data_IF_745393945487
#
_entry.id   IF_745393945487
#
_cell.length_a   1.000
_cell.length_b   1.000
_cell.length_c   1.000
_cell.angle_alpha   90.00
_cell.angle_beta   90.00
_cell.angle_gamma   90.00
#
_symmetry.space_group_name_H-M   'P 1'
#
loop_
_entity.id
_entity.type
_entity.pdbx_description
1 polymer ?
#
# COMPACT_ATOMS: atom_id res chain seq x y z
N UNK A 1 -5.13 7.84 90.22
CA UNK A 1 -4.12 8.24 89.70
C UNK A 1 -4.82 9.65 88.55
N UNK A 2 -4.78 10.44 89.39
CA UNK A 2 -4.65 11.84 88.33
C UNK A 2 -5.31 12.01 86.72
N UNK A 3 -6.56 12.79 86.52
CA UNK A 3 -6.91 14.26 85.99
C UNK A 3 -6.38 13.87 84.32
N UNK A 4 -6.84 14.52 83.26
CA UNK A 4 -8.42 15.45 83.29
C UNK A 4 -7.84 15.77 81.65
N UNK A 5 -8.91 16.57 80.91
CA UNK A 5 -9.21 17.58 80.19
C UNK A 5 -9.03 17.29 78.56
N UNK A 6 -10.25 17.53 77.97
CA UNK A 6 -10.61 18.02 76.82
C UNK A 6 -10.29 18.07 75.00
N UNK A 7 -11.78 17.42 74.46
CA UNK A 7 -12.42 18.49 74.06
C UNK A 7 -11.89 19.07 72.62
N UNK A 8 -12.43 18.41 71.46
CA UNK A 8 -13.08 19.43 70.28
C UNK A 8 -13.77 18.90 69.63
N UNK A 9 -14.22 20.61 69.20
CA UNK A 9 -15.63 20.57 68.32
C UNK A 9 -15.21 20.26 66.78
N UNK A 10 -15.83 19.72 66.09
CA UNK A 10 -16.29 20.97 64.79
C UNK A 10 -17.38 20.07 64.08
N UNK A 11 -18.80 20.37 63.91
CA UNK A 11 -19.65 19.81 62.50
C UNK A 11 -19.26 20.77 61.29
N UNK A 12 -19.33 19.91 60.36
CA UNK A 12 -19.09 20.31 58.74
C UNK A 12 -19.93 20.17 57.96
N UNK A 13 -20.18 20.90 57.43
CA UNK A 13 -21.49 21.38 56.45
C UNK A 13 -21.26 20.27 54.94
N UNK A 14 -22.20 19.75 54.37
CA UNK A 14 -22.01 19.19 53.03
C UNK A 14 -21.89 20.43 52.06
N UNK A 15 -21.04 19.85 50.99
CA UNK A 15 -20.62 20.59 50.03
C UNK A 15 -22.11 19.89 48.93
N UNK A 16 -22.75 21.10 48.45
CA UNK A 16 -23.05 21.24 46.74
C UNK A 16 -22.18 21.47 46.29
N UNK A 17 -21.95 20.48 44.84
CA UNK A 17 -21.10 20.06 44.06
C UNK A 17 -21.95 21.41 42.93
N UNK A 18 -21.22 22.92 42.39
CA UNK A 18 -21.57 22.82 41.34
C UNK A 18 -21.20 23.01 40.13
N UNK A 19 -21.33 22.08 39.31
CA UNK A 19 -20.20 22.36 38.21
C UNK A 19 -19.71 23.47 37.30
N UNK A 20 -18.76 23.89 37.24
CA UNK A 20 -18.76 25.55 36.47
C UNK A 20 -17.42 24.47 35.24
N UNK A 21 -18.52 25.36 33.78
CA UNK A 21 -18.66 25.09 32.78
C UNK A 21 -18.04 27.08 32.62
N UNK A 22 -16.65 27.16 31.99
CA UNK A 22 -16.57 28.63 31.95
C UNK A 22 -17.22 28.83 30.40
N UNK A 23 -18.09 29.67 30.33
CA UNK A 23 -18.60 30.23 29.37
C UNK A 23 -17.10 31.24 28.66
N UNK A 24 -17.48 30.57 27.81
CA UNK A 24 -16.57 31.65 27.13
C UNK A 24 -16.88 32.53 26.51
N UNK A 25 -16.20 33.72 26.86
CA UNK A 25 -16.64 35.65 26.57
C UNK A 25 -16.90 35.96 25.18
N UNK A 26 -17.34 36.01 24.40
CA UNK A 26 -17.59 36.48 23.33
C UNK A 26 -16.21 37.29 22.53
N UNK A 27 -15.73 38.09 23.32
CA UNK A 27 -14.65 38.81 23.07
C UNK A 27 -13.48 37.75 22.44
N UNK A 28 -13.32 36.70 23.05
CA UNK A 28 -12.22 35.69 22.27
C UNK A 28 -12.69 34.82 21.52
N UNK A 29 -13.89 34.60 20.80
CA UNK A 29 -14.29 34.62 19.45
C UNK A 29 -13.78 35.26 18.62
N UNK A 30 -13.66 36.55 18.78
CA UNK A 30 -13.30 37.90 18.08
C UNK A 30 -11.87 37.88 17.85
N UNK A 31 -10.89 37.67 18.72
CA UNK A 31 -9.33 37.16 18.85
C UNK A 31 -9.07 36.44 17.99
N UNK A 32 -10.04 35.06 17.87
CA UNK A 32 -9.63 34.02 17.11
C UNK A 32 -9.78 34.22 15.46
N UNK A 33 -11.25 34.90 15.39
CA UNK A 33 -11.38 35.33 13.81
C UNK A 33 -10.07 36.38 13.41
N UNK A 34 -9.54 37.16 13.96
CA UNK A 34 -8.88 37.72 13.75
C UNK A 34 -7.51 38.02 13.66
N UNK A 35 -7.26 36.51 13.91
CA UNK A 35 -5.91 35.92 14.20
C UNK A 35 -5.92 35.15 13.38
N UNK A 36 -7.36 34.41 12.51
CA UNK A 36 -7.08 33.70 11.35
C UNK A 36 -7.28 34.52 10.01
N UNK A 37 -7.45 35.92 10.07
CA UNK A 37 -7.44 37.17 8.99
C UNK A 37 -6.02 37.28 8.89
N UNK A 38 -5.72 37.54 9.64
CA UNK A 38 -4.26 37.91 9.50
C UNK A 38 -3.19 36.94 9.57
N UNK A 39 -3.59 35.65 9.89
CA UNK A 39 -2.81 34.57 9.19
C UNK A 39 -3.17 34.88 7.45
N UNK A 40 -3.95 34.93 7.01
CA UNK A 40 -4.52 34.98 5.42
C UNK A 40 -3.90 36.32 5.04
N UNK A 41 -3.50 37.40 5.89
CA UNK A 41 -2.85 38.31 4.95
C UNK A 41 -1.50 38.57 4.98
N UNK A 42 -1.21 37.45 5.50
CA UNK A 42 0.39 37.26 5.71
C UNK A 42 0.89 36.32 4.70
N UNK A 43 0.27 35.40 4.45
CA UNK A 43 -0.02 34.96 2.09
C UNK A 43 0.07 35.93 1.57
N UNK A 44 -0.78 37.09 1.30
CA UNK A 44 -0.56 37.93 0.35
C UNK A 44 0.46 38.91 0.37
N UNK A 45 1.22 39.45 1.77
CA UNK A 45 2.58 40.41 2.27
C UNK A 45 3.91 39.34 1.54
N UNK A 46 3.65 38.38 0.93
CA UNK A 46 5.43 37.85 0.56
C UNK A 46 5.45 37.53 -0.59
N UNK A 47 4.75 39.31 -1.10
CA UNK A 47 5.08 39.24 -2.83
C UNK A 47 6.62 40.00 -3.04
N UNK A 48 6.88 40.65 -2.33
CA UNK A 48 7.64 41.56 -2.58
C UNK A 48 9.53 41.42 -1.22
N UNK A 49 10.12 40.54 -1.45
CA UNK A 49 11.32 40.17 -1.69
C UNK A 49 12.12 39.37 -2.22
N UNK A 50 12.09 39.89 -3.83
CA UNK A 50 13.27 39.34 -4.81
C UNK A 50 14.24 40.57 -4.50
N UNK A 51 15.28 40.34 -3.90
CA UNK A 51 16.75 40.34 -4.64
C UNK A 51 17.71 40.14 -3.56
N UNK A 52 19.09 39.37 -3.68
CA UNK A 52 20.15 39.15 -3.56
C UNK A 52 20.19 37.85 -2.93
N UNK A 53 20.72 36.71 -3.81
CA UNK A 53 22.20 36.23 -4.29
C UNK A 53 21.99 35.41 -5.22
N UNK A 54 23.03 36.29 -6.15
CA UNK A 54 23.95 35.16 -6.99
C UNK A 54 25.23 35.18 -6.88
N UNK A 55 25.43 33.76 -6.94
CA UNK A 55 26.89 33.96 -7.08
C UNK A 55 26.99 32.07 -7.19
N UNK A 56 28.00 31.70 -8.83
CA UNK A 56 28.01 30.61 -9.32
C UNK A 56 29.35 29.63 -9.25
N UNK A 57 28.99 28.33 -10.12
CA UNK A 57 29.70 26.92 -10.09
C UNK A 57 30.05 26.02 -9.08
N UNK A 58 29.71 24.71 -9.15
CA UNK A 58 30.62 23.91 -9.77
C UNK A 58 30.04 22.97 -10.91
N UNK A 59 29.94 22.79 -12.03
CA UNK A 59 30.31 21.64 -12.34
C UNK A 59 31.19 20.30 -12.15
N UNK A 60 31.23 19.25 -12.62
CA UNK A 60 32.18 17.92 -12.64
C UNK A 60 31.53 17.26 -11.07
N UNK A 61 30.76 16.05 -11.96
CA UNK A 61 30.40 14.95 -11.34
C UNK A 61 29.81 14.26 -11.95
N UNK A 62 30.41 13.87 -13.15
CA UNK A 62 29.85 13.08 -14.24
C UNK A 62 30.76 11.82 -14.75
N UNK A 63 31.39 11.13 -13.59
CA UNK A 63 32.53 10.15 -14.23
C UNK A 63 32.76 9.02 -13.26
N UNK A 64 32.19 8.24 -12.97
CA UNK A 64 32.32 7.26 -11.96
C UNK A 64 30.83 6.46 -11.61
N UNK A 65 29.80 5.67 -12.51
CA UNK A 65 29.65 4.77 -11.69
C UNK A 65 29.99 3.27 -12.64
N UNK A 66 30.55 2.59 -12.37
CA UNK A 66 30.75 1.23 -12.88
C UNK A 66 30.02 0.17 -11.95
N UNK A 67 29.00 -0.47 -12.85
CA UNK A 67 27.93 -1.28 -12.32
C UNK A 67 29.09 -2.55 -11.88
N UNK A 68 28.83 -2.63 -10.86
CA UNK A 68 29.06 -4.28 -10.55
C UNK A 68 28.04 -5.57 -10.63
N UNK A 69 29.02 -6.38 -11.25
CA UNK A 69 28.12 -7.55 -11.87
C UNK A 69 26.97 -7.93 -10.17
N UNK A 70 25.71 -8.18 -10.50
CA UNK A 70 25.27 -8.97 -9.59
C UNK A 70 25.12 -10.25 -9.11
N UNK A 71 25.23 -10.14 -7.79
CA UNK A 71 25.44 -11.57 -7.11
C UNK A 71 24.11 -12.70 -7.22
N UNK A 72 24.76 -13.92 -7.68
CA UNK A 72 23.54 -14.56 -8.05
C UNK A 72 23.12 -15.11 -6.38
N UNK A 73 21.88 -15.43 -6.47
CA UNK A 73 21.26 -16.24 -4.94
C UNK A 73 20.89 -17.33 -5.39
N UNK A 74 21.36 -17.97 -4.42
CA UNK A 74 21.62 -19.92 -4.40
C UNK A 74 21.15 -21.09 -4.62
N UNK A 75 19.63 -20.54 -4.45
CA UNK A 75 18.52 -20.94 -4.98
C UNK A 75 18.46 -21.98 -6.41
N UNK A 76 19.82 -21.69 -6.79
CA UNK A 76 20.03 -22.37 -8.52
C UNK A 76 20.38 -23.41 -8.21
N UNK A 77 21.32 -24.07 -7.42
CA UNK A 77 22.23 -24.89 -7.33
C UNK A 77 20.88 -26.41 -7.10
N UNK A 78 19.75 -26.35 -6.87
CA UNK A 78 18.87 -27.71 -6.82
C UNK A 78 18.46 -28.21 -8.28
N UNK A 79 18.31 -27.29 -9.05
CA UNK A 79 18.11 -27.75 -10.60
C UNK A 79 18.95 -27.45 -11.55
N UNK A 80 20.11 -27.31 -10.77
CA UNK A 80 21.52 -27.55 -11.52
C UNK A 80 21.99 -29.12 -11.96
N UNK A 81 21.80 -29.89 -11.01
CA UNK A 81 21.83 -31.00 -10.54
C UNK A 81 21.09 -32.02 -11.64
N UNK A 82 19.85 -31.28 -11.75
CA UNK A 82 19.20 -32.15 -12.95
C UNK A 82 19.12 -32.43 -14.15
N UNK A 83 20.08 -31.14 -14.84
CA UNK A 83 20.38 -30.80 -15.97
C UNK A 83 21.76 -31.26 -16.49
N UNK A 84 22.37 -31.61 -15.61
CA UNK A 84 24.06 -32.33 -15.45
C UNK A 84 23.53 -33.94 -16.16
N UNK A 85 22.83 -34.54 -15.27
CA UNK A 85 21.96 -35.86 -15.56
C UNK A 85 21.42 -36.12 -17.14
N UNK A 86 21.27 -35.19 -17.57
CA UNK A 86 20.92 -35.68 -18.87
C UNK A 86 21.58 -35.09 -20.39
N UNK A 87 22.72 -34.56 -19.38
CA UNK A 87 23.87 -34.05 -20.38
C UNK A 87 24.88 -35.24 -20.51
N UNK A 88 24.99 -35.75 -19.25
CA UNK A 88 26.36 -37.33 -18.75
C UNK A 88 25.34 -39.07 -19.82
N UNK A 89 24.03 -38.57 -19.85
CA UNK A 89 23.37 -39.77 -20.79
C UNK A 89 23.46 -39.45 -22.13
N UNK A 90 23.89 -38.19 -22.64
CA UNK A 90 24.02 -38.05 -24.55
C UNK A 90 25.65 -37.93 -25.00
N UNK A 91 26.76 -38.29 -23.55
CA UNK A 91 27.97 -38.46 -24.32
C UNK A 91 28.31 -39.80 -24.36
N UNK A 92 27.43 -41.02 -24.41
CA UNK A 92 27.35 -42.50 -24.87
C UNK A 92 27.21 -42.61 -26.15
N UNK A 93 27.15 -41.96 -27.21
CA UNK A 93 26.22 -42.33 -28.30
C UNK A 93 27.17 -41.67 -29.89
N UNK A 94 28.14 -41.80 -30.17
CA UNK A 94 28.50 -42.06 -31.74
C UNK A 94 29.26 -40.89 -31.52
N UNK A 95 30.86 -40.91 -32.27
CA UNK A 95 32.01 -40.77 -32.41
C UNK A 95 32.01 -41.04 -34.42
N UNK A 96 32.27 -39.84 -35.03
CA UNK A 96 32.86 -40.37 -36.78
C UNK A 96 31.83 -39.91 -37.81
N UNK A 97 31.32 -39.03 -38.32
CA UNK A 97 32.09 -38.46 -39.50
C UNK A 97 31.64 -36.95 -39.67
N UNK A 98 32.92 -36.36 -40.79
CA UNK A 98 33.46 -35.47 -41.25
C UNK A 98 32.27 -34.55 -41.79
N UNK A 99 32.83 -33.30 -41.83
CA UNK A 99 32.80 -32.27 -42.93
C UNK A 99 31.73 -32.04 -43.93
N UNK A 100 30.82 -31.06 -44.02
CA UNK A 100 30.21 -30.52 -45.26
C UNK A 100 29.54 -29.52 -45.14
N UNK A 101 29.10 -28.12 -45.76
CA UNK A 101 27.80 -27.38 -46.07
C UNK A 101 27.51 -26.41 -44.64
N UNK A 102 28.43 -25.87 -44.08
CA UNK A 102 27.44 -24.41 -43.69
C UNK A 102 27.13 -23.47 -44.85
N UNK A 103 25.81 -23.88 -45.41
CA UNK A 103 24.64 -22.80 -45.49
C UNK A 103 23.32 -23.60 -45.98
N UNK A 104 23.46 -24.60 -45.85
CA UNK A 104 21.86 -25.07 -46.12
C UNK A 104 20.77 -25.03 -44.80
N UNK A 105 21.27 -25.33 -44.01
CA UNK A 105 20.57 -25.56 -42.79
C UNK A 105 19.76 -23.93 -42.30
N UNK A 106 20.55 -22.72 -42.35
CA UNK A 106 19.43 -21.87 -42.05
C UNK A 106 18.22 -21.28 -42.69
N UNK A 107 17.75 -22.01 -44.20
CA UNK A 107 16.63 -22.02 -44.47
C UNK A 107 15.67 -22.79 -44.01
N UNK A 108 16.43 -24.10 -43.64
CA UNK A 108 15.29 -25.14 -43.02
C UNK A 108 14.63 -24.79 -41.47
N UNK A 109 15.20 -23.95 -40.58
CA UNK A 109 14.60 -23.39 -39.49
C UNK A 109 13.80 -22.69 -39.60
N UNK A 110 13.41 -21.68 -41.17
CA UNK A 110 12.58 -20.73 -41.00
C UNK A 110 11.53 -21.25 -41.56
N UNK A 111 11.41 -22.14 -42.70
CA UNK A 111 10.32 -22.67 -43.12
C UNK A 111 9.68 -23.94 -42.35
N UNK A 112 9.96 -23.95 -41.05
CA UNK A 112 9.36 -24.90 -39.96
C UNK A 112 8.30 -24.22 -38.58
N UNK A 113 8.58 -22.47 -39.12
CA UNK A 113 8.27 -21.71 -38.17
C UNK A 113 6.55 -21.38 -38.66
N UNK A 114 6.11 -21.98 -39.82
CA UNK A 114 4.87 -21.49 -40.62
C UNK A 114 4.07 -22.92 -40.64
N UNK A 115 4.57 -24.27 -39.92
CA UNK A 115 3.08 -24.85 -39.95
C UNK A 115 2.03 -24.19 -38.97
N UNK A 116 1.23 -23.93 -39.63
CA UNK A 116 -0.46 -22.93 -39.62
C UNK A 116 -1.11 -23.98 -38.85
N UNK A 117 -0.63 -23.70 -37.19
CA UNK A 117 -1.42 -24.37 -35.98
C UNK A 117 -2.82 -24.12 -36.51
N UNK A 118 -3.73 -25.10 -36.93
CA UNK A 118 -5.00 -25.11 -36.71
C UNK A 118 -5.41 -24.60 -35.27
N UNK A 119 -6.65 -23.58 -35.34
CA UNK A 119 -6.74 -23.29 -33.98
C UNK A 119 -7.50 -24.70 -33.35
N UNK A 120 -6.84 -25.24 -32.10
CA UNK A 120 -7.55 -26.48 -31.95
C UNK A 120 -8.32 -25.64 -31.11
N UNK A 121 -9.69 -25.69 -31.57
CA UNK A 121 -11.04 -25.77 -30.86
C UNK A 121 -10.84 -26.40 -29.44
N UNK A 122 -10.60 -26.13 -28.58
CA UNK A 122 -10.28 -26.11 -27.05
C UNK A 122 -12.03 -26.14 -26.61
N UNK A 123 -12.50 -27.27 -26.23
CA UNK A 123 -14.12 -27.17 -25.30
C UNK A 123 -13.10 -26.70 -24.04
N UNK A 124 -14.53 -25.25 -23.95
CA UNK A 124 -14.19 -24.15 -22.76
C UNK A 124 -14.42 -25.55 -21.71
N UNK A 125 -13.02 -25.75 -20.78
CA UNK A 125 -13.64 -26.80 -19.86
C UNK A 125 -14.53 -26.14 -18.75
N UNK A 126 -15.43 -27.09 -18.34
CA UNK A 126 -16.74 -26.35 -17.33
C UNK A 126 -15.89 -25.98 -16.57
N UNK A 127 -16.15 -24.41 -16.18
CA UNK A 127 -15.27 -23.53 -15.73
C UNK A 127 -16.01 -23.72 -13.99
N UNK A 128 -14.84 -24.53 -13.48
CA UNK A 128 -15.53 -24.95 -12.20
C UNK A 128 -16.05 -23.07 -11.68
N UNK A 129 -17.24 -23.02 -11.03
CA UNK A 129 -17.89 -21.25 -10.53
C UNK A 129 -16.74 -21.28 -8.99
N UNK A 130 -16.21 -20.26 -9.03
CA UNK A 130 -15.83 -20.28 -8.01
C UNK A 130 -16.79 -19.81 -6.34
N UNK A 131 -16.65 -20.55 -5.40
CA UNK A 131 -17.20 -20.04 -4.70
C UNK A 131 -17.60 -18.55 -4.21
N UNK A 132 -19.11 -18.86 -4.34
CA UNK A 132 -19.37 -17.44 -4.34
C UNK A 132 -19.34 -16.74 -3.20
N UNK A 133 -17.94 -15.78 -2.59
CA UNK A 133 -18.07 -14.76 -1.65
C UNK A 133 -18.62 -13.73 -1.67
N UNK A 134 -19.94 -13.18 -0.49
CA UNK A 134 -20.40 -12.17 -0.35
C UNK A 134 -19.41 -10.49 -0.34
N UNK A 135 -19.32 -9.83 -1.15
CA UNK A 135 -19.01 -8.58 -0.80
C UNK A 135 -18.89 -7.83 0.82
N UNK A 136 -19.95 -8.22 1.22
CA UNK A 136 -20.18 -7.90 2.67
C UNK A 136 -18.76 -8.64 3.66
N UNK A 137 -19.11 -9.99 3.40
CA UNK A 137 -18.83 -10.65 4.28
C UNK A 137 -16.71 -10.48 4.04
N UNK A 138 -16.23 -9.94 3.44
CA UNK A 138 -15.20 -9.49 2.68
C UNK A 138 -14.63 -8.30 3.23
N UNK A 139 -15.56 -7.34 3.38
CA UNK A 139 -15.90 -5.71 4.24
C UNK A 139 -15.87 -6.30 5.56
N UNK A 140 -16.69 -7.07 5.90
CA UNK A 140 -16.65 -7.70 7.62
C UNK A 140 -15.30 -8.20 8.10
N UNK A 141 -14.39 -9.30 6.68
CA UNK A 141 -13.14 -9.87 7.48
C UNK A 141 -12.18 -9.02 7.26
N UNK A 142 -12.29 -8.10 6.25
CA UNK A 142 -11.24 -6.59 6.14
C UNK A 142 -11.75 -5.29 7.65
N UNK A 143 -12.61 -5.63 8.01
CA UNK A 143 -12.78 -4.70 8.97
C UNK A 143 -12.21 -5.17 10.27
N UNK A 144 -12.41 -6.85 10.58
CA UNK A 144 -11.43 -7.11 11.47
C UNK A 144 -10.14 -7.22 12.07
N UNK A 145 -9.46 -7.22 10.41
CA UNK A 145 -8.13 -6.53 10.81
C UNK A 145 -7.76 -5.20 10.84
N UNK A 146 -6.77 -5.07 12.10
CA UNK A 146 -5.92 -3.72 11.76
C UNK A 146 -5.38 -3.09 10.99
N UNK A 147 -5.16 -3.66 9.95
CA UNK A 147 -4.65 -3.04 8.17
C UNK A 147 -5.67 -2.85 7.45
N UNK A 148 -6.97 -3.37 7.24
CA UNK A 148 -8.20 -2.85 7.01
C UNK A 148 -8.78 -1.56 7.43
N UNK A 149 -8.87 -2.09 8.89
CA UNK A 149 -9.50 -0.35 9.72
C UNK A 149 -8.70 0.61 9.39
N UNK A 150 -6.85 0.64 9.47
CA UNK A 150 -5.87 1.78 9.13
C UNK A 150 -6.25 2.27 7.41
N UNK A 151 -6.43 1.38 6.46
CA UNK A 151 -6.53 1.48 5.51
C UNK A 151 -7.56 2.40 5.07
N UNK A 152 -9.03 2.04 5.46
CA UNK A 152 -9.80 2.59 5.66
C UNK A 152 -10.58 4.07 6.31
N UNK A 153 -9.83 3.94 7.46
CA UNK A 153 -9.47 5.20 7.93
C UNK A 153 -8.69 6.28 7.28
N UNK A 154 -7.64 5.99 6.37
CA UNK A 154 -6.86 6.67 5.86
C UNK A 154 -7.96 7.28 4.63
N UNK A 155 -8.84 6.34 3.76
CA UNK A 155 -9.69 6.47 3.12
C UNK A 155 -10.79 7.61 3.22
N UNK A 156 -11.11 7.53 4.06
CA UNK A 156 -12.67 8.58 5.29
C UNK A 156 -11.80 9.55 5.35
N UNK A 157 -10.51 9.75 6.41
CA UNK A 157 -9.67 10.80 6.54
C UNK A 157 -9.92 11.57 5.34
N UNK A 158 -9.32 11.24 4.50
CA UNK A 158 -8.94 12.11 2.93
C UNK A 158 -9.97 12.16 2.32
N UNK A 159 -10.91 11.45 1.96
CA UNK A 159 -12.33 11.80 1.73
C UNK A 159 -13.09 13.06 2.19
N UNK A 160 -13.15 12.82 3.37
CA UNK A 160 -13.55 13.89 4.16
C UNK A 160 -12.79 15.45 4.22
N UNK A 161 -11.68 15.24 4.71
CA UNK A 161 -10.76 16.55 3.73
C UNK A 161 -11.21 17.03 1.90
N UNK A 162 -11.32 16.35 1.39
CA UNK A 162 -11.55 16.45 -0.22
C UNK A 162 -12.87 17.26 0.26
N UNK A 163 -13.58 16.28 0.79
CA UNK A 163 -15.35 17.18 0.80
C UNK A 163 -15.48 18.38 1.72
N UNK A 164 -15.09 18.76 3.12
CA UNK A 164 -14.39 19.86 3.56
C UNK A 164 -13.56 20.95 2.71
N UNK A 165 -12.88 20.71 1.65
CA UNK A 165 -12.26 21.77 0.90
C UNK A 165 -12.93 22.08 -0.46
N UNK A 166 -13.79 21.36 -0.87
CA UNK A 166 -15.17 21.85 -1.88
C UNK A 166 -15.90 22.30 -1.41
N UNK A 167 -16.65 21.93 0.23
CA UNK A 167 -17.19 22.51 0.64
C UNK A 167 -16.96 24.07 1.39
N UNK A 168 -16.04 24.41 1.56
CA UNK A 168 -15.27 25.56 1.80
C UNK A 168 -15.12 26.59 0.38
N UNK A 169 -14.88 26.29 -0.87
CA UNK A 169 -14.96 26.38 -2.03
C UNK A 169 -16.34 27.15 -2.27
N UNK A 170 -17.04 26.09 -2.06
CA UNK A 170 -19.03 26.63 -2.51
C UNK A 170 -19.19 27.32 -1.42
N UNK A 171 -18.68 27.56 -0.38
CA UNK A 171 -19.16 28.78 1.14
C UNK A 171 -18.51 30.13 0.23
N UNK A 172 -17.56 30.03 0.09
CA UNK A 172 -16.70 31.15 -0.06
C UNK A 172 -17.16 31.85 -1.38
N UNK A 173 -17.54 30.72 -2.67
CA UNK A 173 -18.26 32.18 -3.90
C UNK A 173 -19.39 31.31 -3.88
N UNK A 174 -20.27 31.64 -3.40
CA UNK A 174 -21.73 31.79 -2.58
C UNK A 174 -22.15 33.04 -1.84
N UNK A 175 -21.05 33.34 -0.96
CA UNK A 175 -20.59 33.95 0.05
C UNK A 175 -20.61 35.26 -0.55
N UNK A 176 -19.75 35.12 -1.66
CA UNK A 176 -19.18 36.33 -2.69
C UNK A 176 -20.24 36.55 -3.37
N UNK A 177 -21.19 35.71 -4.11
CA UNK A 177 -22.27 36.16 -4.93
C UNK A 177 -23.47 36.75 -4.23
N UNK A 178 -23.71 36.29 -2.69
CA UNK A 178 -24.79 36.87 -2.30
C UNK A 178 -24.61 38.43 -1.36
N UNK A 179 -23.30 38.98 -1.38
CA UNK A 179 -22.84 39.78 -0.30
C UNK A 179 -23.44 40.02 0.80
N UNK A 180 -23.40 38.35 1.43
CA UNK A 180 -24.02 38.14 2.75
C UNK A 180 -23.62 38.62 3.54
N UNK A 181 -24.51 39.63 4.57
CA UNK A 181 -23.54 40.22 5.78
C UNK A 181 -24.60 39.45 6.75
N UNK A 182 -24.25 38.35 7.83
CA UNK A 182 -24.84 37.59 8.24
C UNK A 182 -25.64 38.26 9.33
N UNK A 183 -25.69 39.35 9.93
CA UNK A 183 -26.22 40.05 10.63
C UNK A 183 -28.06 40.07 10.33
N UNK A 184 -28.39 40.39 8.84
CA UNK A 184 -29.70 40.22 8.14
C UNK A 184 -30.39 38.42 8.45
N UNK A 185 -29.78 37.86 9.05
CA UNK A 185 -30.26 36.21 9.12
C UNK A 185 -30.54 36.15 10.73
N UNK A 186 -30.18 36.84 10.85
CA UNK A 186 -30.04 37.00 12.78
C UNK A 186 -31.51 37.26 13.62
N UNK A 187 -32.95 37.63 12.46
CA UNK A 187 -33.63 37.64 13.19
C UNK A 187 -34.96 36.50 13.36
N UNK A 188 -36.22 36.73 13.76
CA UNK A 188 -36.88 36.34 13.86
C UNK A 188 -37.37 35.11 13.07
N UNK A 189 -37.78 33.91 13.91
CA UNK A 189 -38.06 32.05 12.77
C UNK A 189 -38.89 33.03 11.42
N UNK A 190 -39.63 33.85 12.16
CA UNK A 190 -41.05 34.43 11.28
C UNK A 190 -40.63 35.05 9.75
N UNK A 191 -39.07 35.32 10.03
CA UNK A 191 -38.89 36.17 8.82
C UNK A 191 -38.18 35.48 7.91
N UNK A 192 -37.52 34.59 8.56
CA UNK A 192 -37.03 33.53 7.98
C UNK A 192 -37.65 32.67 6.84
N UNK A 193 -39.12 32.28 6.90
CA UNK A 193 -40.27 31.71 6.39
C UNK A 193 -40.58 32.81 5.33
N UNK A 194 -41.28 33.89 5.60
CA UNK A 194 -41.36 34.82 4.82
C UNK A 194 -40.47 35.12 3.59
N UNK A 195 -39.28 34.93 3.81
CA UNK A 195 -37.95 35.77 3.28
C UNK A 195 -37.81 33.98 2.00
N UNK A 196 -38.14 32.84 2.56
CA UNK A 196 -38.22 31.87 1.82
C UNK A 196 -39.13 31.62 0.40
N UNK A 197 -40.56 32.10 1.11
CA UNK A 197 -41.60 32.26 0.43
C UNK A 197 -41.60 33.07 -0.96
N UNK A 198 -40.75 34.42 -0.59
CA UNK A 198 -40.14 35.30 -1.59
C UNK A 198 -39.12 35.09 -2.19
N UNK A 199 -38.25 34.37 -1.97
CA UNK A 199 -37.24 34.16 -2.19
C UNK A 199 -36.60 32.55 -2.45
N UNK A 200 -37.20 31.60 -2.85
CA UNK A 200 -36.81 30.34 -2.80
C UNK A 200 -35.16 29.79 -3.33
N UNK A 201 -34.83 30.52 -4.50
CA UNK A 201 -33.66 30.51 -4.47
C UNK A 201 -32.37 30.92 -3.72
N UNK A 202 -32.59 32.33 -3.69
CA UNK A 202 -31.80 32.75 -2.23
C UNK A 202 -31.58 31.91 -0.93
N UNK A 203 -32.53 31.83 -0.88
CA UNK A 203 -33.29 31.09 0.84
C UNK A 203 -32.05 29.75 0.58
N UNK A 204 -32.36 28.80 -0.46
CA UNK A 204 -31.76 27.81 -0.50
C UNK A 204 -30.43 27.99 -1.08
N UNK A 205 -29.26 28.87 -1.27
CA UNK A 205 -28.27 29.35 -1.43
C UNK A 205 -27.93 29.48 0.30
N UNK A 206 -28.49 29.87 0.74
CA UNK A 206 -28.40 30.19 2.48
C UNK A 206 -28.32 29.25 2.82
N UNK A 207 -29.73 27.99 3.39
CA UNK A 207 -29.46 26.95 3.77
C UNK A 207 -28.27 26.09 3.06
N UNK A 208 -27.48 26.18 1.78
CA UNK A 208 -26.47 25.54 1.41
C UNK A 208 -25.60 25.88 2.21
N UNK A 209 -25.00 27.44 2.28
CA UNK A 209 -24.31 27.88 3.17
C UNK A 209 -23.79 27.24 4.85
N UNK A 210 -25.39 27.38 5.20
CA UNK A 210 -25.76 27.14 6.91
C UNK A 210 -24.92 25.75 6.82
N UNK A 211 -25.93 24.91 6.14
CA UNK A 211 -25.33 23.14 5.84
C UNK A 211 -23.86 23.04 5.93
N UNK A 212 -23.40 23.68 4.80
CA UNK A 212 -22.07 23.14 4.52
C UNK A 212 -20.90 24.05 5.80
N UNK A 213 -20.97 24.78 6.61
CA UNK A 213 -20.55 25.71 7.51
C UNK A 213 -20.82 24.21 8.84
N UNK A 214 -22.08 24.08 8.94
CA UNK A 214 -22.23 23.28 9.91
C UNK A 214 -21.47 21.97 9.83
N UNK A 215 -21.06 21.68 8.52
CA UNK A 215 -20.41 20.18 8.19
C UNK A 215 -19.09 20.64 8.69
N UNK A 216 -18.38 21.38 8.21
CA UNK A 216 -16.88 22.23 8.15
C UNK A 216 -16.74 21.88 9.64
N UNK A 217 -17.43 22.66 10.26
CA UNK A 217 -17.25 22.31 12.09
C UNK A 217 -17.27 21.42 12.36
N UNK A 218 -18.67 20.67 11.99
CA UNK A 218 -18.51 18.73 12.56
C UNK A 218 -16.81 17.97 12.48
N UNK A 219 -17.17 17.80 10.68
CA UNK A 219 -16.05 17.51 10.33
C UNK A 219 -14.23 17.89 10.74
N UNK A 220 -14.16 19.01 10.43
CA UNK A 220 -12.59 19.16 11.54
C UNK A 220 -12.47 18.28 12.53
N UNK A 221 -13.76 18.48 13.80
CA UNK A 221 -13.12 17.50 15.17
C UNK A 221 -13.42 15.97 14.80
N UNK A 222 -13.82 15.27 13.81
CA UNK A 222 -13.80 14.28 13.46
C UNK A 222 -12.84 13.69 12.55
N UNK A 223 -11.90 14.72 11.39
CA UNK A 223 -10.70 14.44 10.97
C UNK A 223 -9.84 14.14 12.13
N UNK A 224 -9.54 15.12 13.04
CA UNK A 224 -8.52 14.71 14.08
C UNK A 224 -9.32 13.38 15.35
N UNK A 225 -10.27 13.07 14.75
CA UNK A 225 -10.48 11.85 15.86
C UNK A 225 -9.74 10.82 14.65
N UNK A 226 -10.12 10.72 13.37
CA UNK A 226 -9.80 9.23 12.79
C UNK A 226 -7.99 9.63 12.83
N UNK A 227 -7.88 10.40 12.96
CA UNK A 227 -5.92 10.85 12.76
C UNK A 227 -5.43 10.10 13.78
N UNK A 228 -6.49 10.66 14.79
CA UNK A 228 -5.71 9.78 16.60
C UNK A 228 -5.63 9.01 16.71
N UNK A 229 -7.17 7.67 16.50
CA UNK A 229 -7.05 6.51 15.95
C UNK A 229 -6.54 6.01 15.27
N UNK A 230 -5.94 6.36 13.97
CA UNK A 230 -5.06 5.66 12.72
C UNK A 230 -3.65 5.14 14.02
N UNK A 231 -3.09 6.55 14.65
CA UNK A 231 -2.00 6.28 15.66
C UNK A 231 -2.23 5.15 16.67
N UNK A 232 -3.40 5.13 17.09
CA UNK A 232 -4.01 4.28 18.21
C UNK A 232 -3.63 3.03 17.36
N UNK A 233 -4.11 2.80 16.65
CA UNK A 233 -4.04 1.34 16.05
C UNK A 233 -2.46 0.88 15.66
N UNK A 234 -1.60 2.12 15.43
CA UNK A 234 -0.15 1.83 15.54
C UNK A 234 1.16 1.76 16.44
N UNK A 235 0.37 2.32 17.47
CA UNK A 235 1.24 2.21 18.92
C UNK A 235 1.22 0.87 19.12
N UNK A 236 2.11 0.90 19.72
CA UNK A 236 2.69 -0.54 20.69
C UNK A 236 3.40 -1.72 19.79
N UNK A 237 4.04 -0.97 18.67
CA UNK A 237 4.35 -1.55 17.83
C UNK A 237 6.22 -2.04 17.92
N UNK A 238 6.54 -0.60 18.16
CA UNK A 238 8.05 -0.54 18.69
C UNK A 238 8.80 -1.70 19.36
N UNK A 239 8.31 -1.56 20.74
CA UNK A 239 8.81 -2.96 21.46
C UNK A 239 8.77 -3.99 20.83
N UNK A 240 8.01 -4.60 20.33
CA UNK A 240 8.06 -5.52 19.44
C UNK A 240 9.13 -5.65 18.27
N UNK A 241 9.38 -4.96 17.97
CA UNK A 241 10.09 -4.75 16.92
C UNK A 241 11.50 -4.69 17.35
N UNK A 242 11.86 -3.68 18.39
CA UNK A 242 12.74 -3.73 19.00
C UNK A 242 13.45 -4.99 19.52
N UNK A 243 12.46 -6.23 20.20
CA UNK A 243 12.83 -7.73 20.56
C UNK A 243 13.13 -8.57 19.33
N UNK A 244 12.44 -7.88 18.19
CA UNK A 244 12.73 -8.72 16.96
C UNK A 244 14.10 -8.46 16.03
N UNK A 245 14.42 -7.12 16.26
CA UNK A 245 16.19 -6.99 16.37
C UNK A 245 16.77 -7.34 16.98
N UNK A 246 16.71 -7.26 17.96
CA UNK A 246 17.14 -7.97 18.86
C UNK A 246 17.83 -9.31 18.43
N UNK A 247 17.09 -10.27 18.51
CA UNK A 247 16.37 -11.52 18.20
C UNK A 247 17.69 -12.15 16.87
N UNK A 248 17.01 -10.76 16.22
CA UNK A 248 17.96 -11.30 14.86
C UNK A 248 19.49 -10.73 14.76
N UNK A 249 19.69 -9.95 15.78
CA UNK A 249 21.43 -9.77 15.84
C UNK A 249 22.28 -10.11 17.01
N UNK A 250 21.77 -9.71 17.93
CA UNK A 250 22.62 -10.37 19.34
C UNK A 250 22.28 -11.43 19.74
N UNK A 251 20.75 -11.98 19.92
CA UNK A 251 20.05 -13.86 20.35
C UNK A 251 20.35 -14.67 19.47
N UNK A 252 20.98 -14.13 17.80
CA UNK A 252 20.71 -15.04 16.93
C UNK A 252 22.41 -16.11 17.08
N UNK A 253 22.41 -17.06 17.47
CA UNK A 253 24.09 -18.11 17.88
C UNK A 253 24.55 -17.95 16.38
N UNK A 254 24.02 -17.59 14.83
CA UNK A 254 24.53 -18.02 13.89
C UNK A 254 25.23 -16.54 13.48
N UNK A 255 24.90 -15.41 14.11
CA UNK A 255 25.50 -14.19 13.89
C UNK A 255 26.56 -13.62 14.97
N UNK A 256 26.51 -14.37 16.11
CA UNK A 256 27.93 -14.41 16.49
C UNK A 256 28.94 -15.16 16.91
N UNK A 257 28.71 -16.23 15.75
CA UNK A 257 29.80 -17.08 15.49
C UNK A 257 31.44 -16.21 14.55
N UNK A 258 30.68 -15.45 13.77
CA UNK A 258 31.88 -14.19 13.80
C UNK A 258 31.84 -12.80 13.12
N UNK A 259 32.56 -12.10 13.32
CA UNK A 259 32.56 -10.79 12.69
C UNK A 259 31.61 -10.70 11.33
N UNK A 260 32.09 -11.76 10.72
CA UNK A 260 31.66 -11.26 8.70
C UNK A 260 30.37 -12.20 9.37
N UNK A 261 30.05 -13.03 9.52
CA UNK A 261 28.57 -13.32 9.44
C UNK A 261 27.45 -12.14 10.56
N UNK A 262 27.82 -11.58 11.72
CA UNK A 262 27.09 -10.22 12.12
C UNK A 262 27.15 -8.96 10.61
N UNK A 263 28.52 -8.78 10.71
CA UNK A 263 27.94 -7.52 9.51
C UNK A 263 27.10 -8.05 8.35
N UNK A 264 26.77 -9.17 7.70
CA UNK A 264 25.77 -10.10 6.88
C UNK A 264 24.64 -9.67 7.50
N UNK A 265 24.54 -10.55 8.85
CA UNK A 265 23.17 -10.30 9.34
C UNK A 265 22.87 -8.72 9.67
N UNK A 266 23.56 -8.00 9.99
CA UNK A 266 23.13 -6.26 10.16
C UNK A 266 22.82 -5.73 8.72
N UNK A 267 23.97 -5.98 8.08
CA UNK A 267 23.93 -5.23 6.80
C UNK A 267 22.96 -6.27 5.94
N UNK A 268 21.74 -6.60 5.91
CA UNK A 268 20.46 -7.49 5.21
C UNK A 268 19.96 -5.87 5.24
N UNK A 269 18.97 -6.07 3.75
CA UNK A 269 17.87 -5.48 3.63
C UNK A 269 16.71 -5.48 4.32
N UNK A 270 16.23 -6.80 4.71
CA UNK A 270 15.57 -7.68 5.74
C UNK A 270 15.93 -6.53 6.98
N UNK A 271 17.31 -6.22 7.58
CA UNK A 271 17.36 -5.25 8.93
C UNK A 271 17.55 -3.85 8.85
N UNK A 272 17.93 -2.93 7.44
CA UNK A 272 17.14 -2.01 7.58
C UNK A 272 15.46 -1.84 7.26
N UNK A 273 14.98 -2.09 6.66
CA UNK A 273 13.93 -2.25 6.71
C UNK A 273 13.00 -2.09 8.08
N UNK A 274 13.54 -3.05 8.99
CA UNK A 274 13.11 -3.26 10.47
C UNK A 274 13.53 -1.80 11.20
N UNK A 275 14.76 -1.63 11.07
CA UNK A 275 15.73 -0.38 11.79
C UNK A 275 15.01 0.86 11.07
N UNK A 276 14.19 1.18 9.95
CA UNK A 276 13.44 2.43 9.73
C UNK A 276 11.98 2.33 9.95
N UNK A 277 11.94 0.67 10.28
CA UNK A 277 9.81 0.54 10.80
C UNK A 277 10.35 1.23 12.24
N UNK A 278 11.28 0.91 13.03
CA UNK A 278 11.49 0.94 14.49
C UNK A 278 11.87 2.68 14.45
N UNK A 279 12.43 3.17 13.50
CA UNK A 279 12.81 4.58 13.81
C UNK A 279 11.08 5.61 13.74
N UNK A 280 10.40 5.13 12.37
CA UNK A 280 9.20 5.77 11.82
C UNK A 280 8.40 5.31 13.45
N UNK A 281 8.33 4.00 14.05
CA UNK A 281 7.35 3.91 15.05
C UNK A 281 7.95 4.76 16.48
N UNK A 282 8.82 4.51 16.79
CA UNK A 282 9.01 5.49 17.54
C UNK A 282 8.50 7.33 17.84
N UNK A 283 8.74 7.51 16.36
CA UNK A 283 8.61 8.79 15.96
C UNK A 283 6.86 8.76 16.17
N UNK A 284 6.22 8.49 15.74
CA UNK A 284 4.66 8.44 15.61
C UNK A 284 3.98 7.94 16.76
N UNK A 285 4.49 7.21 17.45
CA UNK A 285 4.46 7.11 19.00
C UNK A 285 4.60 8.32 20.03
N UNK A 286 5.76 8.95 19.67
CA UNK A 286 5.96 10.07 20.26
C UNK A 286 5.04 11.45 19.53
N UNK A 287 4.52 11.21 18.40
CA UNK A 287 3.52 11.91 18.15
C UNK A 287 2.05 11.66 18.94
N UNK A 288 1.75 10.82 18.96
CA UNK A 288 0.78 10.31 19.81
C UNK A 288 0.70 11.06 21.37
N UNK A 289 1.86 10.62 21.85
CA UNK A 289 2.01 10.84 23.50
C UNK A 289 1.87 12.39 23.63
N UNK A 290 2.88 13.33 22.69
CA UNK A 290 2.38 14.63 22.03
C UNK A 290 0.99 15.29 22.29
N UNK A 291 -0.13 14.54 21.26
CA UNK A 291 -1.60 14.70 21.39
C UNK A 291 -2.28 14.59 22.23
N UNK A 292 -1.78 13.51 23.07
CA UNK A 292 -2.54 13.59 24.29
C UNK A 292 -1.97 14.13 25.16
N UNK A 293 -0.71 15.45 25.24
CA UNK A 293 -0.63 16.00 26.47
C UNK A 293 0.35 15.33 27.51
N UNK A 294 1.21 13.89 27.28
CA UNK A 294 2.07 13.26 27.91
C UNK A 294 3.48 13.91 27.65
N UNK A 295 3.59 14.72 26.35
CA UNK A 295 5.04 15.26 25.80
C UNK A 295 4.46 16.70 25.75
N UNK A 296 4.82 17.33 26.57
CA UNK A 296 4.41 19.08 26.25
C UNK A 296 5.25 19.76 25.70
N UNK A 297 6.75 19.40 25.15
CA UNK A 297 7.69 19.78 24.64
C UNK A 297 7.43 20.37 23.32
N UNK A 298 6.82 21.30 22.75
CA UNK A 298 6.62 21.97 21.48
C UNK A 298 7.80 21.89 19.79
N UNK A 299 9.12 22.24 20.87
CA UNK A 299 10.24 21.99 19.80
C UNK A 299 10.24 20.42 20.10
N UNK A 300 10.50 19.47 20.21
CA UNK A 300 10.68 17.84 20.26
C UNK A 300 9.37 17.00 19.54
N UNK A 301 7.64 17.98 19.47
CA UNK A 301 6.99 17.39 19.05
C UNK A 301 6.80 17.97 17.45
N UNK A 302 7.68 19.08 17.41
CA UNK A 302 7.96 19.60 15.56
C UNK A 302 9.48 18.73 15.15
N UNK A 303 10.33 18.73 16.11
CA UNK A 303 11.41 17.62 15.58
C UNK A 303 10.56 16.09 15.17
N UNK A 304 9.83 15.65 16.12
CA UNK A 304 9.30 14.38 16.21
C UNK A 304 8.41 14.00 14.98
N UNK A 305 7.52 15.28 14.30
CA UNK A 305 6.68 15.24 13.24
C UNK A 305 7.47 15.26 11.80
N UNK A 306 8.81 16.35 12.11
CA UNK A 306 9.66 16.21 10.99
C UNK A 306 10.12 14.45 10.72
N UNK A 307 10.47 14.04 11.62
CA UNK A 307 11.36 12.96 11.47
C UNK A 307 10.71 11.72 11.33
N UNK A 308 9.06 11.90 11.65
CA UNK A 308 8.50 11.24 11.13
C UNK A 308 7.85 10.69 9.88
N UNK A 309 7.37 12.13 9.13
CA UNK A 309 7.68 11.87 8.03
C UNK A 309 9.08 11.63 6.95
N UNK A 310 10.03 11.69 7.66
CA UNK A 310 11.29 12.08 6.95
C UNK A 310 11.57 10.40 6.74
N UNK A 311 10.85 9.54 8.09
CA UNK A 311 11.05 7.84 8.49
C UNK A 311 10.70 7.00 7.39
N UNK A 312 8.93 7.75 7.17
CA UNK A 312 8.06 7.67 6.25
C UNK A 312 8.18 7.48 5.03
N UNK A 313 9.05 8.57 4.65
CA UNK A 313 9.41 8.91 2.87
C UNK A 313 10.79 7.78 2.54
N UNK A 314 11.21 7.51 3.81
CA UNK A 314 12.49 6.09 3.22
C UNK A 314 11.91 4.78 3.36
N UNK A 315 10.80 4.74 4.20
CA UNK A 315 10.28 3.93 4.08
C UNK A 315 9.26 3.36 2.60
N UNK A 316 9.20 4.48 2.10
CA UNK A 316 8.10 4.56 0.91
C UNK A 316 8.99 4.06 0.13
N UNK A 317 10.11 4.83 -0.29
CA UNK A 317 11.87 4.87 -1.13
C UNK A 317 12.05 2.97 -1.71
N UNK A 318 12.29 2.49 0.09
CA UNK A 318 12.21 1.37 0.18
C UNK A 318 11.29 -0.02 -0.40
N UNK A 319 10.35 0.50 -0.18
CA UNK A 319 8.94 -0.38 -0.46
C UNK A 319 9.00 0.01 -2.23
N UNK A 320 8.74 0.67 -2.89
CA UNK A 320 8.88 0.87 -4.11
C UNK A 320 10.35 0.24 -4.48
N UNK A 321 11.57 0.19 -4.30
CA UNK A 321 12.71 -0.72 -4.85
C UNK A 321 12.18 -2.13 -4.80
N UNK A 322 11.85 -2.97 -3.23
CA UNK A 322 11.72 -4.06 -3.17
C UNK A 322 10.15 -4.35 -4.26
N UNK A 323 8.92 -3.39 -4.52
CA UNK A 323 8.37 -3.97 -5.67
C UNK A 323 8.24 -3.92 -6.68
N UNK A 324 9.55 -3.22 -7.44
CA UNK A 324 10.14 -3.51 -8.49
C UNK A 324 11.05 -4.54 -8.62
N UNK A 325 11.79 -5.50 -7.76
CA UNK A 325 12.50 -6.35 -7.53
C UNK A 325 11.71 -7.30 -7.60
N UNK A 326 10.22 -7.43 -7.04
CA UNK A 326 9.62 -8.09 -6.59
C UNK A 326 8.74 -8.88 -8.14
N UNK A 327 8.55 -7.29 -8.78
CA UNK A 327 7.89 -7.35 -10.05
C UNK A 327 8.77 -8.06 -11.35
N UNK A 328 10.27 -8.25 -11.05
CA UNK A 328 10.97 -8.48 -11.98
C UNK A 328 11.19 -10.23 -11.69
N UNK A 329 11.11 -10.58 -10.50
CA UNK A 329 11.03 -12.36 -10.07
C UNK A 329 9.78 -12.73 -10.68
N UNK A 330 8.60 -11.90 -10.40
CA UNK A 330 7.64 -12.38 -10.90
C UNK A 330 7.53 -12.72 -12.72
N UNK A 331 7.79 -11.74 -12.98
CA UNK A 331 7.77 -11.72 -14.79
C UNK A 331 8.88 -12.90 -15.04
N UNK A 332 9.91 -13.12 -14.75
CA UNK A 332 10.93 -14.06 -14.84
C UNK A 332 10.23 -15.39 -14.12
N UNK A 333 9.23 -15.93 -13.17
CA UNK A 333 8.55 -16.83 -12.61
C UNK A 333 7.40 -17.26 -14.14
N UNK A 334 6.87 -16.19 -14.60
CA UNK A 334 5.77 -16.26 -15.57
C UNK A 334 6.75 -16.74 -16.89
N UNK A 335 7.67 -16.30 -17.43
CA UNK A 335 8.32 -16.45 -18.51
C UNK A 335 8.50 -18.15 -17.97
N UNK A 336 9.62 -18.81 -17.01
CA UNK A 336 9.90 -19.93 -16.84
C UNK A 336 8.81 -21.10 -16.84
N UNK A 337 7.37 -20.89 -16.68
CA UNK A 337 6.23 -21.30 -16.30
C UNK A 337 5.61 -21.62 -18.02
N UNK A 338 5.77 -20.33 -18.60
CA UNK A 338 5.61 -20.48 -20.43
C UNK A 338 6.09 -21.29 -21.16
N UNK A 339 7.72 -20.94 -20.76
CA UNK A 339 8.80 -21.70 -21.38
C UNK A 339 8.30 -23.48 -20.88
N UNK A 340 8.56 -24.11 -19.71
CA UNK A 340 7.69 -25.37 -19.20
C UNK A 340 6.68 -25.60 -19.64
N UNK A 341 5.20 -25.01 -19.98
CA UNK A 341 4.69 -25.34 -20.61
C UNK A 341 4.78 -25.67 -22.12
N UNK A 342 5.38 -24.20 -22.86
CA UNK A 342 6.05 -24.71 -23.97
C UNK A 342 6.83 -26.16 -24.52
N UNK A 343 7.58 -26.52 -23.77
CA UNK A 343 8.27 -27.48 -23.85
C UNK A 343 7.65 -29.13 -23.61
N UNK A 344 6.84 -28.64 -22.53
CA UNK A 344 6.01 -29.86 -22.08
C UNK A 344 4.66 -30.22 -23.40
N UNK A 345 4.02 -28.69 -24.18
CA UNK A 345 3.37 -29.15 -25.65
C UNK A 345 4.18 -29.80 -26.48
N UNK A 346 5.50 -29.37 -26.73
CA UNK A 346 6.27 -29.82 -27.79
C UNK A 346 6.48 -31.55 -27.32
N UNK A 347 6.57 -31.48 -26.38
CA UNK A 347 7.28 -33.26 -25.61
C UNK A 347 5.83 -34.11 -26.10
N UNK A 348 4.49 -33.72 -25.97
CA UNK A 348 3.72 -34.33 -25.67
C UNK A 348 3.16 -34.49 -27.56
N UNK A 349 3.26 -33.16 -28.64
CA UNK A 349 3.33 -33.56 -30.06
C UNK A 349 4.63 -34.82 -30.71
N UNK A 350 5.67 -34.12 -29.75
CA UNK A 350 5.98 -35.58 -30.70
C UNK A 350 6.39 -36.69 -29.71
N UNK A 351 6.14 -36.66 -28.84
CA UNK A 351 5.54 -38.24 -28.54
C UNK A 351 4.15 -38.91 -29.34
N UNK A 352 3.53 -37.78 -29.54
CA UNK A 352 2.21 -38.48 -30.32
C UNK A 352 2.80 -38.29 -31.76
N UNK A 353 3.87 -37.64 -32.52
CA UNK A 353 4.42 -37.86 -34.01
C UNK A 353 5.04 -39.43 -34.09
N UNK A 354 5.39 -39.58 -33.04
CA UNK A 354 6.45 -41.11 -32.66
C UNK A 354 5.18 -42.09 -32.30
N UNK A 355 4.50 -41.69 -32.19
CA UNK A 355 3.20 -42.77 -31.41
C UNK A 355 2.42 -43.34 -32.83
N UNK A 356 2.24 -42.23 -33.93
CA UNK A 356 1.41 -42.19 -35.28
C UNK A 356 2.52 -43.13 -36.36
N UNK A 357 3.78 -42.93 -36.28
CA UNK A 357 4.63 -43.61 -36.79
C UNK A 357 4.46 -45.30 -36.13
N UNK A 358 5.11 -45.60 -35.18
CA UNK A 358 4.70 -46.70 -34.86
C UNK A 358 3.33 -47.56 -35.15
N UNK A 359 2.34 -46.61 -35.40
CA UNK A 359 1.04 -47.18 -34.80
C UNK A 359 0.77 -48.12 -36.56
N UNK A 360 1.62 -47.45 -37.51
CA UNK A 360 1.17 -48.51 -38.47
C UNK A 360 1.59 -50.26 -38.82
N UNK A 361 2.14 -49.98 -37.85
CA UNK A 361 3.14 -51.78 -37.29
C UNK A 361 2.34 -52.92 -36.46
N UNK A 362 1.88 -52.37 -35.58
CA UNK A 362 1.60 -53.70 -34.18
C UNK A 362 -0.06 -52.40 -33.17
N UNK A 363 -1.37 -53.44 -33.49
CA UNK A 363 -1.98 -53.75 -33.05
C UNK A 363 -1.80 -53.59 -31.18
N UNK A 364 -1.12 -53.30 -30.21
CA UNK A 364 -0.88 -54.44 -29.09
C UNK A 364 -1.09 -53.79 -28.06
N UNK A 365 -1.70 -54.07 -26.71
CA UNK A 365 -1.91 -53.26 -25.49
C UNK A 365 -1.08 -52.71 -24.89
N UNK A 366 0.16 -52.28 -25.80
CA UNK A 366 0.89 -50.93 -25.25
C UNK A 366 -0.10 -49.69 -25.46
N UNK A 367 -1.27 -49.77 -26.37
CA UNK A 367 -1.45 -48.57 -26.97
C UNK A 367 -2.37 -48.18 -25.64
N UNK A 368 -3.18 -48.73 -24.80
CA UNK A 368 -3.69 -47.83 -23.80
C UNK A 368 -2.76 -47.87 -22.66
N UNK A 369 -1.77 -48.09 -22.19
CA UNK A 369 -1.23 -47.55 -21.25
C UNK A 369 -0.06 -46.20 -21.44
N UNK A 370 -0.68 -46.06 -22.78
CA UNK A 370 0.68 -44.86 -23.23
C UNK A 370 -0.69 -43.90 -23.92
N UNK A 371 -1.85 -43.40 -23.55
CA UNK A 371 -2.84 -43.14 -23.86
C UNK A 371 -3.16 -42.43 -23.04
N UNK A 372 -2.97 -43.49 -21.82
CA UNK A 372 -3.20 -42.77 -20.47
C UNK A 372 -2.07 -41.76 -19.85
N UNK A 373 -1.38 -42.24 -20.01
CA UNK A 373 0.23 -41.04 -19.30
C UNK A 373 0.12 -40.04 -21.00
N UNK A 374 -0.54 -40.35 -21.60
CA UNK A 374 -0.72 -38.74 -22.81
C UNK A 374 -2.06 -37.76 -21.96
N UNK A 375 -2.81 -38.65 -21.62
CA UNK A 375 -4.55 -37.84 -20.90
C UNK A 375 -3.96 -37.45 -19.21
N UNK A 376 -2.89 -37.83 -18.94
CA UNK A 376 -2.52 -37.61 -17.44
C UNK A 376 -1.25 -36.28 -17.79
N UNK A 377 -1.02 -36.38 -18.91
CA UNK A 377 -0.70 -35.11 -19.55
C UNK A 377 -1.35 -33.80 -19.85
N UNK A 378 -2.69 -33.92 -19.97
CA UNK A 378 -3.19 -32.96 -20.25
C UNK A 378 -3.85 -32.18 -18.69
N UNK A 379 -4.33 -32.81 -17.42
CA UNK A 379 -4.28 -32.08 -16.21
C UNK A 379 -3.45 -31.19 -15.99
N UNK A 380 -1.81 -32.00 -15.83
CA UNK A 380 -0.86 -30.81 -15.65
C UNK A 380 -0.45 -30.05 -16.65
N UNK A 381 -1.22 -30.30 -18.05
CA UNK A 381 -1.14 -28.59 -18.96
C UNK A 381 -2.03 -27.55 -17.97
N UNK A 382 -2.66 -28.38 -17.57
CA UNK A 382 -4.44 -26.89 -17.05
C UNK A 382 -3.35 -26.55 -15.54
N UNK A 383 -2.60 -27.55 -15.03
CA UNK A 383 -2.00 -26.47 -13.69
C UNK A 383 -1.24 -25.22 -14.26
N UNK A 384 -0.36 -25.57 -15.02
CA UNK A 384 0.72 -24.24 -15.36
C UNK A 384 -0.07 -23.33 -15.65
N UNK A 385 -1.49 -23.34 -16.84
CA UNK A 385 -2.49 -22.15 -16.70
C UNK A 385 -2.84 -21.82 -15.29
N UNK A 386 -3.39 -22.93 -14.53
CA UNK A 386 -3.59 -22.10 -12.71
C UNK A 386 -2.46 -20.95 -12.60
N UNK A 387 -1.35 -21.34 -12.72
CA UNK A 387 -0.18 -21.22 -11.95
C UNK A 387 0.41 -19.34 -13.33
N UNK A 388 0.14 -19.79 -14.03
CA UNK A 388 0.27 -18.59 -14.79
C UNK A 388 -0.56 -17.52 -14.43
N UNK A 389 -1.66 -17.84 -14.22
CA UNK A 389 -2.87 -17.07 -13.74
C UNK A 389 -2.71 -16.57 -12.52
N UNK A 390 -2.39 -17.23 -11.60
CA UNK A 390 -2.26 -16.28 -10.66
C UNK A 390 -0.71 -16.31 -10.58
N UNK A 391 0.59 -15.86 -10.28
CA UNK A 391 1.70 -15.25 -11.06
C UNK A 391 1.19 -13.93 -11.99
N UNK A 392 0.31 -13.92 -11.99
CA UNK A 392 -0.08 -12.64 -13.31
C UNK A 392 -1.25 -11.87 -12.24
N UNK A 393 -1.65 -12.60 -11.43
CA UNK A 393 -3.04 -11.80 -10.50
C UNK A 393 -1.77 -11.30 -9.11
N UNK A 394 -1.09 -12.08 -9.25
CA UNK A 394 0.09 -11.29 -7.92
C UNK A 394 1.02 -9.95 -8.72
N UNK A 395 1.41 -10.57 -9.86
CA UNK A 395 2.19 -9.24 -10.83
C UNK A 395 0.83 -7.72 -10.56
N UNK A 396 -0.56 -8.10 -10.79
CA UNK A 396 -1.31 -7.15 -10.40
C UNK A 396 -1.40 -6.41 -9.32
N UNK A 397 -1.41 -7.16 -7.87
CA UNK A 397 -1.49 -7.02 -6.60
C UNK A 397 -0.09 -5.65 -6.54
N UNK A 398 1.05 -6.11 -6.62
CA UNK A 398 2.46 -5.71 -7.00
C UNK A 398 2.15 -4.01 -7.62
N UNK A 399 1.82 -4.05 -8.82
CA UNK A 399 1.39 -2.98 -9.60
C UNK A 399 0.23 -1.74 -8.41
N UNK A 400 -0.47 -2.13 -7.86
CA UNK A 400 -1.61 -1.48 -7.18
C UNK A 400 -1.06 -1.25 -6.07
N UNK A 401 0.26 -2.53 -5.65
CA UNK A 401 1.21 -1.72 -4.35
C UNK A 401 1.88 -0.56 -5.09
N UNK A 402 2.74 -0.77 -5.92
CA UNK A 402 3.36 0.62 -6.99
C UNK A 402 2.72 1.80 -6.90
N UNK A 403 1.28 1.53 -7.32
CA UNK A 403 0.30 3.06 -7.62
C UNK A 403 0.44 3.85 -5.71
N UNK A 404 -0.13 2.84 -5.20
CA UNK A 404 -0.31 3.29 -3.80
C UNK A 404 1.05 4.17 -2.92
N UNK A 405 2.25 3.76 -3.35
CA UNK A 405 3.35 3.73 -3.43
C UNK A 405 4.00 5.31 -3.99
N UNK A 406 3.86 5.25 -5.02
CA UNK A 406 3.72 6.37 -5.65
C UNK A 406 2.95 7.39 -5.28
N UNK A 407 1.53 7.42 -4.89
CA UNK A 407 0.77 7.95 -4.45
C UNK A 407 1.07 8.66 -2.97
N UNK A 408 1.85 7.85 -1.77
CA UNK A 408 2.52 7.95 -0.66
C UNK A 408 3.45 9.23 -1.26
N UNK A 409 4.66 8.86 -1.92
CA UNK A 409 5.86 9.06 -2.33
C UNK A 409 5.25 10.68 -2.67
N UNK A 410 4.64 11.05 -3.66
CA UNK A 410 3.81 12.32 -4.01
C UNK A 410 3.95 13.15 -2.91
N UNK A 411 2.76 12.65 -1.84
CA UNK A 411 2.28 12.95 -0.80
C UNK A 411 3.65 13.75 0.27
N UNK A 412 4.39 12.56 0.23
CA UNK A 412 4.82 13.01 1.70
C UNK A 412 6.48 13.42 0.93
N UNK A 413 6.39 13.78 -0.37
CA UNK A 413 7.72 14.56 -1.11
C UNK A 413 7.57 16.24 -0.48
N UNK A 414 6.38 16.39 -1.05
CA UNK A 414 5.43 17.83 -0.50
C UNK A 414 5.62 18.19 1.13
N UNK A 415 5.15 17.11 1.81
CA UNK A 415 5.81 17.74 3.36
C UNK A 415 7.10 17.71 3.88
N UNK A 416 7.86 16.50 3.11
CA UNK A 416 9.53 16.71 3.63
C UNK A 416 10.18 17.55 2.88
N UNK A 417 10.16 18.27 1.47
CA UNK A 417 10.90 19.32 0.86
C UNK A 417 9.86 20.53 1.14
N UNK A 418 8.86 20.59 2.19
CA UNK A 418 8.15 21.56 1.55
C UNK A 418 7.68 22.85 0.58
N UNK A 419 7.41 21.81 -0.89
CA UNK A 419 7.04 21.73 -1.74
C UNK A 419 5.70 22.59 -1.94
N UNK A 420 6.07 23.91 -2.48
CA UNK A 420 4.79 24.52 -3.06
C UNK A 420 3.65 23.90 -3.94
N UNK A 421 3.23 23.18 -3.79
CA UNK A 421 2.17 22.00 -4.31
C UNK A 421 0.47 22.44 -4.19
N UNK A 422 -0.44 22.54 -5.04
CA UNK A 422 -1.86 22.74 -4.73
C UNK A 422 -2.61 21.71 -4.03
N UNK A 423 -3.12 22.32 -3.00
CA UNK A 423 -3.88 21.34 -2.05
C UNK A 423 -4.94 20.21 -2.61
N UNK A 424 -5.56 20.59 -3.77
CA UNK A 424 -5.90 19.27 -4.47
C UNK A 424 -4.73 18.11 -4.52
N UNK A 425 -3.94 18.59 -5.39
CA UNK A 425 -2.93 17.28 -5.39
C UNK A 425 -2.38 16.37 -3.99
N UNK A 426 -2.38 17.49 -3.18
CA UNK A 426 -1.93 16.84 -1.68
C UNK A 426 -2.95 16.37 -1.03
N UNK A 427 -4.23 16.60 -1.08
CA UNK A 427 -5.37 15.70 -1.13
C UNK A 427 -5.67 14.38 -1.53
N UNK A 428 -5.87 14.64 -2.84
CA UNK A 428 -5.79 13.31 -4.47
C UNK A 428 -4.79 12.15 -3.74
N UNK A 429 -3.62 12.78 -3.53
CA UNK A 429 -2.47 11.69 -3.60
C UNK A 429 -2.35 11.04 -2.24
N UNK A 430 -3.46 11.48 -0.79
CA UNK A 430 -3.18 11.04 -0.10
C UNK A 430 -5.01 9.81 -0.19
N UNK A 431 -5.44 10.51 -0.71
CA UNK A 431 -6.78 9.68 -0.81
C UNK A 431 -6.39 8.31 -1.91
N UNK A 432 -5.86 8.35 -3.42
CA UNK A 432 -5.34 7.67 -3.76
C UNK A 432 -4.59 6.77 -3.45
N UNK A 433 -3.62 7.19 -2.59
CA UNK A 433 -3.16 5.73 -1.75
C UNK A 433 -3.84 5.18 -0.58
N UNK A 434 -4.68 5.32 -0.01
CA UNK A 434 -5.89 4.84 0.90
C UNK A 434 -6.80 4.00 0.08
N UNK A 435 -7.04 4.60 -1.05
CA UNK A 435 -7.74 3.84 -1.99
C UNK A 435 -6.86 1.99 -2.62
N UNK A 436 -5.89 2.67 -3.02
CA UNK A 436 -5.02 1.85 -3.65
C UNK A 436 -5.01 0.81 -2.46
N UNK A 437 -4.39 1.45 -1.06
CA UNK A 437 -4.04 0.05 -0.16
C UNK A 437 -5.74 -0.36 0.51
N UNK A 438 -6.63 0.35 0.41
CA UNK A 438 -8.15 -0.80 0.75
C UNK A 438 -7.99 -1.85 -0.19
N UNK A 439 -7.86 -1.22 -1.34
CA UNK A 439 -8.35 -2.06 -2.21
C UNK A 439 -7.25 -3.77 -2.67
N UNK A 440 -5.76 -3.51 -2.38
CA UNK A 440 -5.11 -4.36 -2.43
C UNK A 440 -5.53 -5.39 -0.78
N UNK A 441 -5.92 -4.98 0.21
CA UNK A 441 -6.50 -5.38 1.10
C UNK A 441 -7.61 -6.30 1.05
N UNK A 442 -8.69 -5.60 0.71
CA UNK A 442 -9.94 -6.43 -0.40
C UNK A 442 -9.89 -7.45 -1.03
N UNK A 443 -8.88 -7.28 -1.83
CA UNK A 443 -8.41 -8.81 -2.48
C UNK A 443 -7.40 -9.63 -2.16
N UNK A 444 -6.87 -9.41 -0.81
CA UNK A 444 -5.92 -10.57 0.03
C UNK A 444 -6.94 -11.05 0.44
N UNK A 445 -7.72 -10.27 1.11
CA UNK A 445 -9.04 -10.92 2.17
C UNK A 445 -9.99 -11.92 1.38
N UNK A 446 -10.33 -10.96 -0.06
CA UNK A 446 -11.42 -12.04 -0.87
C UNK A 446 -10.78 -13.31 -1.30
N UNK A 447 -9.24 -13.23 -1.44
CA UNK A 447 -8.50 -14.72 -2.11
C UNK A 447 -8.20 -15.60 -0.85
N UNK A 448 -8.07 -15.05 0.61
CA UNK A 448 -8.18 -15.91 1.51
C UNK A 448 -8.98 -16.42 1.97
N UNK A 449 -10.45 -15.92 2.00
CA UNK A 449 -11.66 -16.38 2.26
C UNK A 449 -11.94 -17.55 1.23
N UNK A 450 -11.55 -17.12 -0.27
CA UNK A 450 -11.97 -18.76 -1.00
C UNK A 450 -11.18 -19.87 -0.96
N UNK A 451 -10.00 -19.59 -0.59
CA UNK A 451 -8.86 -20.74 -0.52
C UNK A 451 -9.08 -21.36 0.80
N UNK A 452 -10.33 -21.14 1.84
CA UNK A 452 -10.72 -21.33 3.36
C UNK A 452 -11.78 -22.07 2.81
N UNK A 453 -12.41 -21.55 2.20
CA UNK A 453 -13.91 -22.38 1.87
C UNK A 453 -13.70 -23.66 1.07
N UNK A 454 -12.83 -23.34 -0.15
CA UNK A 454 -12.01 -24.56 -1.11
C UNK A 454 -11.43 -25.72 0.51
N UNK A 455 -10.81 -25.97 1.16
CA UNK A 455 -10.02 -26.10 2.45
C UNK A 455 -11.18 -26.77 2.93
N UNK A 456 -12.65 -26.19 2.83
CA UNK A 456 -13.00 -27.08 4.08
C UNK A 456 -14.45 -27.86 3.53
N UNK A 457 -14.73 -27.87 1.86
CA UNK A 457 -15.08 -28.77 0.84
C UNK A 457 -14.45 -29.58 0.39
N UNK A 458 -13.10 -29.81 1.00
CA UNK A 458 -12.39 -31.07 0.70
C UNK A 458 -11.92 -31.63 2.24
N UNK A 459 -12.21 -31.41 3.44
CA UNK A 459 -12.31 -31.66 4.46
C UNK A 459 -13.68 -32.48 4.82
#
# INVERSE_FOLDING_TARGET
MRTELRANRFAGKAPTKKTFYPRATPHKAQRYIHKMLLQNEFLEETHDIHHIFHTPATRDIHSRLQMSPFVESPISHKMYNNFEMVRNAKAHSGDSLMQSSADDNTLRYTQLANVSAEPFVSEKPAMETEPEVSPFDVLTAMLDQVAGKDKLAKTLQYGLRILVLYSTSITTSLSQQMNFKPELYRGSKQSLIMNFIKNPAKFFKVLVVLLTHHFNRRSVGVLDAISIFRQCMRFGKSPLRVQKILQTTVLSPAACKSPQSFQRAVLNEGMLSQVLDLYYGLMDESILLAKMGVLTNESYKQFANRHSALAWYYNIMFGLQKSIASLATLRQQEFQLKIQQQVKVKATQLSKQLMESISMEVSSPMRSRLNFLVNDGSESATDYTKEIANVKLQQKLVYVDMCRLACDFTFDSIDVFHLKAPATLYLLSGFGSGLFGSYKVWKTTRSDMVTRIKARSQA
#
